data_IF_312671018029
#
_entry.id   IF_312671018029
#
_cell.length_a   1.000
_cell.length_b   1.000
_cell.length_c   1.000
_cell.angle_alpha   90.00
_cell.angle_beta   90.00
_cell.angle_gamma   90.00
#
_symmetry.space_group_name_H-M   'P 1'
#
loop_
_entity.id
_entity.type
_entity.pdbx_description
1 polymer ?
#
# COMPACT_ATOMS: atom_id res chain seq x y z
N UNK A 1 33.68 -17.15 35.29
CA UNK A 1 33.19 -15.82 35.38
C UNK A 1 33.00 -14.92 33.96
N UNK A 2 34.10 -15.25 33.47
CA UNK A 2 34.24 -14.75 32.24
C UNK A 2 33.62 -15.57 31.11
N UNK A 3 33.48 -16.54 31.34
CA UNK A 3 32.48 -17.28 30.61
C UNK A 3 30.84 -17.23 30.19
N UNK A 4 30.62 -16.70 31.63
CA UNK A 4 28.94 -16.21 31.91
C UNK A 4 28.39 -15.58 31.29
N UNK A 5 29.63 -14.19 31.49
CA UNK A 5 29.53 -12.91 30.58
C UNK A 5 29.99 -12.89 28.92
N UNK A 6 30.36 -14.10 28.69
CA UNK A 6 31.19 -14.16 27.32
C UNK A 6 29.36 -15.02 26.64
N UNK A 7 28.87 -15.90 27.08
CA UNK A 7 27.81 -16.40 27.10
C UNK A 7 26.57 -15.32 27.02
N UNK A 8 26.25 -14.30 27.97
CA UNK A 8 25.31 -13.66 28.30
C UNK A 8 25.52 -12.53 26.89
N UNK A 9 26.49 -11.91 26.55
CA UNK A 9 26.93 -11.50 25.51
C UNK A 9 26.32 -11.82 24.17
N UNK A 10 26.90 -12.98 24.12
CA UNK A 10 26.70 -13.64 22.66
C UNK A 10 25.13 -13.85 22.37
N UNK A 11 24.54 -13.99 23.74
CA UNK A 11 22.96 -14.33 23.98
C UNK A 11 22.38 -12.48 23.17
N UNK A 12 22.74 -11.99 24.03
CA UNK A 12 22.36 -10.26 23.35
C UNK A 12 22.52 -10.23 21.98
N UNK A 13 23.97 -10.83 21.52
CA UNK A 13 23.83 -10.47 20.19
C UNK A 13 23.13 -11.49 19.46
N UNK A 14 22.80 -12.49 19.54
CA UNK A 14 21.88 -13.09 19.09
C UNK A 14 20.25 -12.72 19.03
N UNK A 15 19.50 -11.91 19.90
CA UNK A 15 18.81 -11.54 20.09
C UNK A 15 18.41 -10.27 19.35
N UNK A 16 19.92 -9.69 19.24
CA UNK A 16 19.66 -8.11 18.20
C UNK A 16 19.46 -8.64 17.15
N UNK A 17 20.76 -9.65 16.64
CA UNK A 17 20.22 -10.12 15.16
C UNK A 17 18.85 -10.60 14.73
N UNK A 18 18.15 -11.29 15.78
CA UNK A 18 16.66 -11.92 15.35
C UNK A 18 16.15 -10.39 15.02
N UNK A 19 15.76 -9.31 16.35
CA UNK A 19 15.19 -8.19 16.20
C UNK A 19 15.83 -7.34 15.09
N UNK A 20 16.58 -6.94 14.58
CA UNK A 20 17.16 -6.46 13.18
C UNK A 20 16.50 -7.30 12.15
N UNK A 21 16.38 -8.66 11.73
CA UNK A 21 16.00 -9.70 10.71
C UNK A 21 14.15 -9.29 10.76
N UNK A 22 14.00 -9.61 11.91
CA UNK A 22 12.16 -8.86 11.89
C UNK A 22 11.76 -7.81 11.86
N UNK A 23 12.35 -6.64 12.17
CA UNK A 23 12.15 -5.07 11.81
C UNK A 23 12.60 -5.30 9.95
N UNK A 24 13.90 -6.09 8.86
CA UNK A 24 13.79 -5.99 7.83
C UNK A 24 12.68 -6.92 6.88
N UNK A 25 11.93 -7.90 7.98
CA UNK A 25 10.72 -8.53 7.30
C UNK A 25 9.75 -7.24 7.04
N UNK A 26 9.52 -6.78 8.22
CA UNK A 26 8.51 -5.62 8.65
C UNK A 26 8.26 -4.59 7.95
N UNK A 27 9.60 -4.36 7.27
CA UNK A 27 9.96 -3.00 6.27
C UNK A 27 9.32 -3.57 4.77
N UNK A 28 10.05 -4.55 4.97
CA UNK A 28 9.77 -5.47 3.39
C UNK A 28 8.13 -5.27 3.15
N UNK A 29 7.67 -6.03 3.63
CA UNK A 29 6.39 -6.34 3.79
C UNK A 29 5.55 -4.77 3.92
N UNK A 30 6.11 -3.48 4.83
CA UNK A 30 5.22 -2.13 4.61
C UNK A 30 5.32 -1.52 3.27
N UNK A 31 6.76 -2.10 2.76
CA UNK A 31 6.69 -1.40 1.41
C UNK A 31 6.20 -2.10 0.25
N UNK A 32 6.24 -3.71 0.16
CA UNK A 32 5.13 -3.83 -0.66
C UNK A 32 3.40 -3.87 -0.71
N UNK A 33 3.31 -3.62 0.64
CA UNK A 33 1.91 -2.82 1.36
C UNK A 33 1.61 -1.88 0.51
N UNK A 34 2.39 -0.65 0.45
CA UNK A 34 2.25 0.69 -0.17
C UNK A 34 2.12 0.72 -1.11
N UNK A 35 2.87 0.07 -1.78
CA UNK A 35 3.07 -0.11 -3.60
C UNK A 35 1.84 -0.57 -4.21
N UNK A 36 1.26 -1.77 -3.16
CA UNK A 36 -0.28 -2.20 -3.47
C UNK A 36 -1.00 -1.21 -3.45
N UNK A 37 -0.83 -0.34 -2.32
CA UNK A 37 -1.96 0.64 -2.25
C UNK A 37 -1.96 2.15 -3.03
N UNK A 38 -0.66 2.04 -3.32
CA UNK A 38 -0.68 2.95 -4.39
C UNK A 38 -1.30 2.75 -6.00
N UNK A 39 -1.26 1.46 -6.33
CA UNK A 39 -1.64 0.88 -7.59
C UNK A 39 -3.09 0.80 -7.26
N UNK A 40 -3.72 0.61 -6.22
CA UNK A 40 -4.98 0.35 -5.86
C UNK A 40 -5.56 2.09 -6.27
N UNK A 41 -5.20 3.01 -5.75
CA UNK A 41 -5.64 4.40 -5.62
C UNK A 41 -5.49 4.81 -7.11
N UNK A 42 -4.68 4.90 -7.98
CA UNK A 42 -4.50 4.99 -8.88
C UNK A 42 -5.47 4.24 -10.08
N UNK A 43 -5.74 2.92 -9.62
CA UNK A 43 -6.72 2.36 -10.69
C UNK A 43 -7.97 3.42 -9.93
N UNK A 44 -8.46 3.30 -9.07
CA UNK A 44 -9.61 3.77 -8.66
C UNK A 44 -9.74 5.18 -9.10
N UNK A 45 -8.64 5.94 -8.85
CA UNK A 45 -9.01 7.36 -9.48
C UNK A 45 -9.31 7.51 -10.90
N UNK A 46 -8.91 6.61 -11.78
CA UNK A 46 -9.00 6.29 -13.65
C UNK A 46 -10.09 5.52 -13.56
N UNK A 47 -11.06 5.35 -12.64
CA UNK A 47 -11.87 4.55 -12.71
C UNK A 47 -13.40 5.32 -12.13
N UNK A 48 -12.79 6.38 -11.50
CA UNK A 48 -13.56 7.27 -11.05
C UNK A 48 -13.97 8.78 -12.17
N UNK A 49 -12.58 8.55 -12.51
CA UNK A 49 -12.46 9.81 -13.56
C UNK A 49 -13.66 9.26 -14.95
N UNK A 50 -13.26 8.17 -15.33
CA UNK A 50 -14.48 7.19 -16.37
C UNK A 50 -15.63 7.38 -16.24
N UNK A 51 -16.12 6.78 -14.88
CA UNK A 51 -17.46 7.10 -14.52
C UNK A 51 -17.88 8.31 -14.76
N UNK A 52 -17.15 9.54 -14.18
CA UNK A 52 -17.64 10.91 -14.22
C UNK A 52 -17.54 11.56 -16.03
N UNK A 53 -16.95 11.16 -16.96
CA UNK A 53 -17.20 11.26 -18.44
C UNK A 53 -18.20 10.07 -18.59
N UNK A 54 -18.36 9.31 -18.49
CA UNK A 54 -19.76 8.64 -18.99
C UNK A 54 -21.09 9.26 -18.55
N UNK A 55 -20.85 9.64 -17.09
CA UNK A 55 -22.17 10.40 -16.47
C UNK A 55 -22.66 11.57 -17.56
N UNK A 56 -21.29 12.29 -17.97
CA UNK A 56 -21.80 14.02 -18.23
C UNK A 56 -21.77 13.58 -19.90
N UNK A 57 -21.29 11.94 -20.39
CA UNK A 57 -21.79 11.77 -21.89
C UNK A 57 -23.16 11.24 -21.51
N UNK A 58 -23.97 11.10 -20.91
CA UNK A 58 -25.51 9.89 -20.60
C UNK A 58 -26.11 11.57 -20.45
N UNK A 59 -25.62 12.55 -19.41
CA UNK A 59 -26.31 13.75 -19.60
C UNK A 59 -27.00 14.79 -20.65
N UNK A 60 -25.40 14.57 -21.29
CA UNK A 60 -25.62 15.53 -22.22
C UNK A 60 -26.35 14.57 -23.49
N UNK A 61 -26.57 14.05 -23.72
CA UNK A 61 -27.65 12.82 -24.41
C UNK A 61 -28.83 13.13 -24.06
N UNK A 62 -29.17 12.80 -22.29
CA UNK A 62 -30.78 13.40 -22.22
C UNK A 62 -30.77 14.73 -22.34
N UNK A 63 -30.71 15.71 -22.37
CA UNK A 63 -30.30 17.05 -22.43
C UNK A 63 -30.92 17.07 -24.00
N UNK A 64 -30.25 16.60 -24.72
CA UNK A 64 -30.50 16.54 -26.43
C UNK A 64 -31.61 15.90 -26.70
N UNK A 65 -32.33 14.83 -26.02
CA UNK A 65 -33.60 14.05 -26.27
C UNK A 65 -34.40 15.32 -25.76
N UNK A 66 -34.34 15.92 -24.50
CA UNK A 66 -35.97 16.86 -23.96
C UNK A 66 -35.74 17.86 -25.22
N UNK A 67 -35.01 18.22 -25.98
CA UNK A 67 -34.49 19.87 -26.71
C UNK A 67 -35.15 19.07 -27.83
N UNK A 68 -35.66 18.21 -28.38
CA UNK A 68 -36.10 17.34 -29.39
C UNK A 68 -38.19 17.84 -29.18
N UNK A 69 -38.39 18.69 -30.46
CA UNK A 69 -39.96 18.85 -29.99
C UNK A 69 -41.04 17.68 -30.23
#
# INVERSE_FOLDING_TARGET
>A
MDEDRFKSLTSKIDELITIVNDVNKENQLLKATYGSWQLERQKLLSQNKETKAKLVSILSRLKAIERVP
#
